data_IF_020768122109
#
_entry.id   IF_020768122109
#
_cell.length_a   1.000
_cell.length_b   1.000
_cell.length_c   1.000
_cell.angle_alpha   90.00
_cell.angle_beta   90.00
_cell.angle_gamma   90.00
#
_symmetry.space_group_name_H-M   'P 1'
#
loop_
_entity.id
_entity.type
_entity.pdbx_description
1 polymer ?
#
# COMPACT_ATOMS: atom_id res chain seq x y z
N UNK A 1 -17.25 4.96 16.74
CA UNK A 1 -16.70 4.61 15.33
C UNK A 1 -15.10 5.42 14.94
N UNK A 2 -14.05 4.27 15.72
CA UNK A 2 -12.77 5.16 15.24
C UNK A 2 -12.49 5.49 13.89
N UNK A 3 -12.24 6.30 13.33
CA UNK A 3 -11.71 6.27 12.00
C UNK A 3 -10.39 6.42 11.87
N UNK A 4 -9.87 5.24 11.24
CA UNK A 4 -8.80 4.65 11.22
C UNK A 4 -7.93 5.51 10.40
N UNK A 5 -6.35 6.01 10.82
CA UNK A 5 -6.18 6.65 9.62
C UNK A 5 -4.51 5.79 9.07
N UNK A 6 -5.36 5.41 7.62
CA UNK A 6 -4.32 5.47 7.12
C UNK A 6 -3.09 5.73 6.60
N UNK A 7 -1.50 5.60 6.32
CA UNK A 7 -0.78 6.25 5.66
C UNK A 7 -0.06 6.13 4.48
N UNK A 8 -0.16 6.22 3.47
CA UNK A 8 0.69 5.35 2.20
C UNK A 8 1.71 6.25 2.13
N UNK A 9 2.92 5.60 1.85
CA UNK A 9 4.39 6.37 1.75
C UNK A 9 4.36 5.62 0.59
N UNK A 10 4.83 6.13 -0.93
CA UNK A 10 5.66 6.00 -1.75
C UNK A 10 6.94 6.86 -1.65
N UNK A 11 7.92 6.54 -2.86
CA UNK A 11 9.50 7.42 -1.93
C UNK A 11 9.03 8.44 -2.05
N UNK A 12 8.63 9.16 -2.77
CA UNK A 12 8.79 11.13 -2.43
C UNK A 12 7.04 11.58 -2.47
N UNK A 13 5.65 11.01 -2.27
CA UNK A 13 4.28 11.06 -2.09
C UNK A 13 4.28 10.31 -0.93
N UNK A 14 3.65 11.21 0.17
CA UNK A 14 2.70 10.56 1.36
C UNK A 14 1.38 10.56 1.03
N UNK A 15 0.32 10.08 1.72
CA UNK A 15 -0.88 10.22 1.57
C UNK A 15 -1.90 9.53 1.87
N UNK A 16 -2.22 10.10 3.30
CA UNK A 16 -2.45 9.80 4.19
C UNK A 16 -4.55 10.06 4.26
N UNK A 17 -5.02 8.38 4.16
CA UNK A 17 -6.22 8.34 4.21
C UNK A 17 -6.72 7.67 5.07
N UNK A 18 -8.25 8.61 5.43
CA UNK A 18 -9.06 8.29 6.79
C UNK A 18 -10.04 7.56 6.65
N UNK A 19 -9.84 6.39 6.19
CA UNK A 19 -10.47 4.99 5.61
C UNK A 19 -11.10 3.96 7.10
N UNK A 20 -12.39 3.38 6.97
CA UNK A 20 -12.47 2.16 7.93
C UNK A 20 -11.47 0.91 7.91
N UNK A 21 -11.06 0.44 6.52
CA UNK A 21 -10.59 -0.64 6.36
C UNK A 21 -9.22 -0.33 5.60
N UNK A 22 -8.14 -1.57 5.45
CA UNK A 22 -6.96 -1.59 4.91
C UNK A 22 -7.48 -1.73 3.43
N UNK A 23 -8.45 -2.65 2.67
CA UNK A 23 -8.92 -2.96 1.16
C UNK A 23 -8.93 -1.42 1.05
N UNK A 24 -9.63 -0.49 1.40
CA UNK A 24 -10.08 0.93 1.44
C UNK A 24 -9.12 1.68 0.90
N UNK A 25 -8.03 1.65 2.40
CA UNK A 25 -6.67 2.57 2.04
C UNK A 25 -6.15 1.98 0.81
N UNK A 26 -5.55 0.33 0.14
CA UNK A 26 -5.17 0.07 -0.50
C UNK A 26 -5.71 0.15 -2.17
N UNK A 27 -7.06 0.51 -2.33
CA UNK A 27 -7.52 0.73 -3.19
C UNK A 27 -7.32 2.61 -3.54
N UNK A 28 -7.31 3.27 -2.38
CA UNK A 28 -6.89 4.65 -2.78
C UNK A 28 -5.34 4.70 -2.72
N UNK A 29 -4.43 4.30 -2.17
CA UNK A 29 -3.31 4.02 -3.02
C UNK A 29 -2.79 3.73 -4.34
N UNK A 30 -3.64 2.71 -4.85
CA UNK A 30 -3.87 2.12 -6.24
C UNK A 30 -4.61 3.37 -6.97
N UNK A 31 -5.55 4.26 -7.19
CA UNK A 31 -5.97 4.64 -7.39
C UNK A 31 -5.48 6.01 -7.77
N UNK A 32 -4.66 6.66 -6.45
CA UNK A 32 -4.09 8.10 -6.35
C UNK A 32 -2.63 8.19 -6.20
N UNK A 33 -2.01 7.16 -5.46
CA UNK A 33 -0.23 6.93 -5.56
C UNK A 33 0.46 6.46 -6.50
N UNK A 34 -0.21 4.86 -7.51
CA UNK A 34 0.09 4.27 -8.56
C UNK A 34 0.36 5.33 -9.88
N UNK A 35 -0.74 6.04 -10.04
CA UNK A 35 -0.33 6.87 -11.29
C UNK A 35 1.06 7.96 -11.12
N UNK A 36 1.34 8.12 -9.78
CA UNK A 36 2.39 8.82 -9.36
C UNK A 36 3.56 8.79 -9.88
N UNK A 37 3.78 7.24 -8.85
CA UNK A 37 4.87 6.23 -9.06
C UNK A 37 4.60 5.03 -9.61
N UNK A 38 4.30 4.64 -10.60
CA UNK A 38 3.55 3.64 -10.90
C UNK A 38 4.92 2.05 -11.25
N UNK A 39 5.97 2.50 -10.65
CA UNK A 39 6.99 1.34 -10.63
C UNK A 39 7.68 1.63 -9.08
N UNK A 40 6.99 2.36 -8.13
CA UNK A 40 7.51 2.11 -6.87
C UNK A 40 6.86 1.44 -5.77
N UNK A 41 7.44 1.26 -4.70
CA UNK A 41 7.03 -0.09 -3.64
C UNK A 41 6.05 1.37 -2.63
N UNK A 42 4.96 1.27 -2.94
CA UNK A 42 3.82 2.38 -2.25
C UNK A 42 3.54 1.57 -1.21
N UNK A 43 4.08 1.93 -0.03
CA UNK A 43 4.06 1.30 1.56
C UNK A 43 2.43 1.61 2.41
N UNK A 44 1.79 0.77 3.09
CA UNK A 44 0.57 1.22 3.89
C UNK A 44 0.90 0.97 5.26
N UNK A 45 0.80 2.13 5.89
CA UNK A 45 0.38 2.12 7.42
C UNK A 45 -0.33 2.46 7.85
N UNK A 46 -0.68 1.94 8.98
CA UNK A 46 -2.23 1.91 9.79
C UNK A 46 -1.22 2.84 11.20
N UNK A 47 -1.15 4.12 11.53
CA UNK A 47 -0.32 4.68 12.31
C UNK A 47 0.72 5.03 12.41
N UNK A 48 1.60 3.98 12.73
CA UNK A 48 3.21 3.82 13.16
C UNK A 48 3.49 2.09 12.46
N UNK A 49 2.17 1.41 12.16
CA UNK A 49 2.50 -0.22 12.06
C UNK A 49 2.35 -0.34 10.53
N UNK A 50 3.08 -0.92 10.16
CA UNK A 50 3.39 -1.33 8.47
C UNK A 50 2.44 -2.47 8.16
N UNK A 51 1.46 -2.28 7.15
CA UNK A 51 0.33 -2.83 7.09
C UNK A 51 0.20 -3.71 5.82
N UNK A 52 0.41 -3.03 4.90
CA UNK A 52 0.49 -3.32 3.43
C UNK A 52 1.44 -2.66 2.58
N UNK A 53 1.83 -3.72 1.62
CA UNK A 53 2.72 -2.71 0.66
C UNK A 53 1.90 -3.52 -0.86
N UNK A 54 2.67 -2.07 -1.98
CA UNK A 54 1.73 -2.50 -3.29
C UNK A 54 2.92 -2.20 -4.15
N UNK A 55 3.21 -3.59 -5.23
CA UNK A 55 4.49 -3.04 -5.75
C UNK A 55 4.13 -3.42 -7.25
N UNK A 56 4.77 -2.67 -8.08
CA UNK A 56 4.38 -2.80 -9.35
C UNK A 56 4.86 -3.90 -10.26
N UNK A 57 5.23 -4.96 -9.45
CA UNK A 57 5.72 -6.58 -9.71
C UNK A 57 3.79 -6.28 -11.20
N UNK A 58 4.33 -5.96 -12.27
CA UNK A 58 4.30 -6.38 -13.89
C UNK A 58 5.43 -7.87 -13.40
N UNK A 59 4.52 -9.06 -12.82
CA UNK A 59 5.39 -10.68 -12.46
C UNK A 59 4.13 -10.90 -11.37
N UNK A 60 3.36 -11.87 -12.50
CA UNK A 60 3.07 -13.03 -12.13
C UNK A 60 3.84 -13.99 -11.64
N UNK A 61 3.61 -13.79 -10.49
CA UNK A 61 5.23 -14.69 -10.00
C UNK A 61 5.09 -15.09 -8.66
N UNK A 62 4.23 -16.18 -8.66
CA UNK A 62 4.22 -17.49 -8.32
C UNK A 62 4.45 -16.83 -6.28
N UNK A 63 3.33 -17.54 -5.44
CA UNK A 63 3.67 -18.36 -4.56
C UNK A 63 5.10 -18.68 -3.91
N UNK A 64 5.05 -18.82 -3.23
CA UNK A 64 5.77 -19.43 -2.17
C UNK A 64 7.00 -20.99 -2.96
N UNK A 65 8.41 -20.51 -2.83
CA UNK A 65 8.86 -21.46 -2.27
C UNK A 65 10.46 -21.45 -1.31
N UNK A 66 9.92 -21.19 -0.20
CA UNK A 66 10.92 -21.90 1.22
C UNK A 66 11.42 -23.19 1.24
N UNK A 67 12.52 -23.69 1.21
CA UNK A 67 13.19 -24.69 1.11
C UNK A 67 13.06 -25.65 -0.17
N UNK A 68 14.46 -26.43 -0.29
CA UNK A 68 15.38 -26.72 0.56
C UNK A 68 17.04 -26.56 -0.22
#
# INVERSE_FOLDING_TARGET
MTKETYTVKARNCEYRAAKPTLESALAVAREKVWPIAPDERVQVYRGKELVGEITSDVGEGGASKRAA
#
